data_IF_588443042135
#
_entry.id   IF_588443042135
#
_cell.length_a   1.000
_cell.length_b   1.000
_cell.length_c   1.000
_cell.angle_alpha   90.00
_cell.angle_beta   90.00
_cell.angle_gamma   90.00
#
_symmetry.space_group_name_H-M   'P 1'
#
loop_
_entity.id
_entity.type
_entity.pdbx_description
1 polymer ?
#
# COMPACT_ATOMS: atom_id res chain seq x y z
N UNK A 1 12.55 3.09 -16.95
CA UNK A 1 12.90 3.78 -15.53
C UNK A 1 12.41 3.06 -14.23
N UNK A 2 12.83 3.89 -13.15
CA UNK A 2 13.22 3.57 -11.76
C UNK A 2 12.92 4.51 -11.07
N UNK A 3 11.73 4.11 -9.96
CA UNK A 3 11.59 5.22 -9.86
C UNK A 3 11.87 5.32 -7.70
N UNK A 4 12.61 5.76 -7.03
CA UNK A 4 13.11 5.85 -6.04
C UNK A 4 12.63 7.55 -5.00
N UNK A 5 12.18 6.91 -4.36
CA UNK A 5 11.06 6.50 -4.08
C UNK A 5 9.69 7.52 -4.20
N UNK A 6 8.53 6.74 -4.72
CA UNK A 6 7.26 7.61 -5.05
C UNK A 6 6.89 8.05 -3.68
N UNK A 7 6.96 7.81 -2.70
CA UNK A 7 6.77 8.97 -1.38
C UNK A 7 8.22 9.45 -0.99
N UNK A 8 8.96 10.46 -1.39
CA UNK A 8 9.80 11.26 -0.78
C UNK A 8 9.96 11.38 0.66
N UNK A 9 8.72 11.68 0.87
CA UNK A 9 8.32 12.27 1.83
C UNK A 9 8.34 11.20 3.13
N UNK A 10 7.31 10.45 3.02
CA UNK A 10 7.19 9.35 3.75
C UNK A 10 8.60 8.54 3.95
N UNK A 11 9.53 7.69 2.93
CA UNK A 11 10.60 7.10 3.25
C UNK A 11 11.71 8.45 3.79
N UNK A 12 11.37 9.80 3.87
CA UNK A 12 12.57 10.22 4.44
C UNK A 12 12.34 10.26 6.28
N UNK A 13 10.86 10.43 6.21
CA UNK A 13 10.07 10.24 7.48
C UNK A 13 9.70 9.26 8.62
N UNK A 14 10.23 8.19 7.47
CA UNK A 14 9.67 6.73 7.79
C UNK A 14 8.76 6.61 8.34
N UNK A 15 7.78 7.43 7.14
CA UNK A 15 5.73 7.33 7.68
C UNK A 15 5.33 6.68 6.37
N UNK A 16 4.07 6.43 6.45
CA UNK A 16 3.60 5.24 4.94
C UNK A 16 2.75 6.29 4.12
N UNK A 17 2.26 7.60 4.67
CA UNK A 17 1.80 8.47 4.19
C UNK A 17 2.65 10.01 3.46
N UNK A 18 1.72 10.38 2.95
CA UNK A 18 2.58 12.06 2.40
C UNK A 18 3.01 13.10 3.53
N UNK A 19 3.33 13.94 3.64
CA UNK A 19 2.82 15.38 4.29
C UNK A 19 1.77 15.79 4.57
N UNK A 20 0.77 15.45 3.37
CA UNK A 20 -0.28 15.64 4.15
C UNK A 20 -1.28 14.29 4.84
N UNK A 21 -0.63 13.59 5.17
CA UNK A 21 -1.24 12.16 5.80
C UNK A 21 -1.91 11.48 4.32
N UNK A 22 -1.74 11.69 3.02
CA UNK A 22 -2.33 10.84 2.00
C UNK A 22 -1.84 9.65 1.87
N UNK A 23 -2.27 8.74 1.99
CA UNK A 23 -1.92 7.33 1.12
C UNK A 23 -1.95 7.12 -0.03
N UNK A 24 -0.58 7.09 -0.75
CA UNK A 24 -0.93 7.34 -2.20
C UNK A 24 -1.71 6.52 -3.05
N UNK A 25 -1.24 4.86 -2.53
CA UNK A 25 -1.89 3.85 -3.04
C UNK A 25 -3.96 3.93 -2.77
N UNK A 26 -4.02 5.11 -2.10
CA UNK A 26 -5.63 5.73 -2.14
C UNK A 26 -5.80 7.23 -2.99
N UNK A 27 -4.53 7.40 -3.58
CA UNK A 27 -5.01 9.16 -4.23
C UNK A 27 -5.26 8.84 -5.49
N UNK A 28 -5.09 7.83 -6.21
CA UNK A 28 -4.54 7.52 -7.99
C UNK A 28 -6.26 7.41 -8.40
N UNK A 29 -7.59 8.05 -7.63
CA UNK A 29 -8.87 8.06 -8.10
C UNK A 29 -9.23 9.75 -8.76
N UNK A 30 -10.48 9.62 -9.40
CA UNK A 30 -10.92 10.91 -9.84
C UNK A 30 -11.53 11.27 -9.44
N UNK A 31 -10.73 12.70 -8.52
CA UNK A 31 -11.52 14.07 -7.81
C UNK A 31 -12.66 14.66 -8.22
N UNK A 32 -12.75 14.60 -9.59
CA UNK A 32 -13.97 15.08 -9.97
C UNK A 32 -15.34 14.25 -9.85
N UNK A 33 -15.19 12.77 -9.88
CA UNK A 33 -16.58 12.18 -9.16
C UNK A 33 -16.70 12.32 -7.78
N UNK A 34 -18.08 11.71 -7.10
CA UNK A 34 -18.10 12.41 -5.91
C UNK A 34 -17.51 10.58 -5.25
N UNK A 35 -16.38 10.93 -4.32
CA UNK A 35 -15.28 10.40 -3.77
C UNK A 35 -15.94 8.76 -2.86
N UNK A 36 -15.18 7.81 -3.19
CA UNK A 36 -15.89 6.84 -2.19
C UNK A 36 -16.23 6.67 -0.80
N UNK A 37 -17.11 6.15 -0.69
CA UNK A 37 -17.60 6.41 0.80
C UNK A 37 -16.95 4.63 1.56
N UNK A 38 -16.40 5.05 2.73
CA UNK A 38 -16.07 3.56 3.74
C UNK A 38 -17.24 3.54 4.76
N UNK A 39 -18.50 2.83 4.76
CA UNK A 39 -19.47 2.84 6.12
C UNK A 39 -18.34 2.18 7.17
N UNK A 40 -17.91 0.84 6.70
CA UNK A 40 -17.54 0.59 8.07
C UNK A 40 -15.83 1.44 8.53
N UNK A 41 -15.07 1.78 7.63
CA UNK A 41 -14.15 2.84 8.54
C UNK A 41 -15.21 3.48 9.31
N UNK A 42 -15.83 4.43 8.98
CA UNK A 42 -16.73 5.51 10.34
C UNK A 42 -17.39 4.72 11.26
N UNK A 43 -17.11 3.64 10.99
CA UNK A 43 -17.38 2.83 12.49
C UNK A 43 -16.69 2.60 13.42
N UNK A 44 -15.43 2.15 12.96
CA UNK A 44 -14.29 1.85 13.50
C UNK A 44 -13.14 2.94 13.62
N UNK A 45 -13.69 4.24 13.22
CA UNK A 45 -12.46 5.50 12.99
C UNK A 45 -12.78 5.93 14.76
N UNK A 46 -13.60 5.94 15.34
CA UNK A 46 -13.25 7.30 16.48
C UNK A 46 -12.50 5.94 17.75
N UNK A 47 -12.28 4.81 17.07
CA UNK A 47 -11.14 4.06 18.13
C UNK A 47 -10.08 3.85 17.60
N UNK A 48 -9.94 3.89 16.17
CA UNK A 48 -8.42 3.82 15.77
C UNK A 48 -6.98 4.57 16.08
N UNK A 49 -7.87 5.87 16.74
CA UNK A 49 -6.31 6.62 16.88
C UNK A 49 -6.74 7.71 18.96
N UNK A 50 -6.31 7.08 19.93
CA UNK A 50 -6.37 6.68 21.00
C UNK A 50 -6.00 8.20 21.54
N UNK A 51 -6.47 9.24 22.50
CA UNK A 51 -6.52 10.55 22.63
C UNK A 51 -4.79 10.82 23.49
N UNK A 52 -4.49 9.17 23.70
CA UNK A 52 -2.88 9.62 24.52
C UNK A 52 -2.48 7.92 23.95
N UNK A 53 -1.24 7.98 23.51
CA UNK A 53 -0.38 6.85 23.11
C UNK A 53 -0.19 5.64 24.07
N UNK A 54 0.17 6.44 25.46
CA UNK A 54 0.71 5.52 26.61
C UNK A 54 -0.18 5.07 28.28
N UNK A 55 -1.11 5.96 27.79
CA UNK A 55 -2.48 5.65 28.61
C UNK A 55 -3.66 4.99 28.63
N UNK A 56 -4.12 5.20 29.46
CA UNK A 56 -6.06 4.15 29.40
C UNK A 56 -6.42 4.77 28.67
N UNK A 57 -6.44 5.80 27.45
CA UNK A 57 -7.33 6.19 25.90
C UNK A 57 -6.58 4.89 25.38
N UNK A 58 -5.37 4.49 25.12
CA UNK A 58 -5.17 3.18 24.31
C UNK A 58 -5.76 1.83 24.70
N UNK A 59 -5.30 1.64 25.90
CA UNK A 59 -6.20 0.57 26.43
C UNK A 59 -7.91 0.53 26.01
N UNK A 60 -8.43 1.17 26.12
CA UNK A 60 -9.83 1.28 25.50
C UNK A 60 -10.10 1.35 24.11
N UNK A 61 -9.09 1.79 23.38
CA UNK A 61 -9.11 1.66 21.75
C UNK A 61 -8.52 0.35 21.54
N UNK A 62 -7.72 -0.55 22.18
CA UNK A 62 -7.39 -1.99 21.63
C UNK A 62 -8.69 -2.90 22.19
N UNK A 63 -9.40 -2.64 23.80
CA UNK A 63 -10.46 -3.61 23.70
C UNK A 63 -11.41 -3.26 22.53
N UNK A 64 -12.28 -1.85 22.40
CA UNK A 64 -12.55 -1.57 21.71
C UNK A 64 -12.72 -2.70 19.80
N UNK A 65 -11.44 -2.07 19.52
CA UNK A 65 -10.72 -3.23 18.15
C UNK A 65 -10.64 -4.49 18.69
N UNK A 66 -10.47 -4.92 19.55
CA UNK A 66 -10.66 -6.31 20.07
C UNK A 66 -11.91 -7.39 19.75
N UNK A 67 -13.06 -6.20 20.22
CA UNK A 67 -14.65 -6.51 20.28
C UNK A 67 -14.80 -6.32 19.16
N UNK A 68 -14.85 -5.41 18.00
CA UNK A 68 -14.69 -5.13 16.53
C UNK A 68 -13.97 -6.88 15.65
N UNK A 69 -13.33 -6.89 15.83
CA UNK A 69 -13.07 -8.32 15.46
C UNK A 69 -13.32 -9.54 15.81
N UNK A 70 -14.04 -9.68 17.28
CA UNK A 70 -14.16 -10.74 17.80
C UNK A 70 -15.81 -10.96 17.08
N UNK A 71 -16.57 -9.60 17.09
CA UNK A 71 -18.01 -9.56 16.04
C UNK A 71 -17.58 -9.98 15.03
N UNK A 72 -16.93 -9.03 13.79
CA UNK A 72 -16.65 -9.09 12.39
C UNK A 72 -15.78 -10.01 11.81
N UNK A 73 -14.46 -10.54 12.73
CA UNK A 73 -13.55 -11.16 12.05
C UNK A 73 -12.00 -10.06 11.63
N UNK A 74 -11.14 -10.73 11.96
CA UNK A 74 -9.69 -10.28 11.47
C UNK A 74 -9.87 -9.73 10.05
N UNK A 75 -10.26 -9.96 9.18
CA UNK A 75 -10.56 -10.12 7.49
C UNK A 75 -11.19 -8.72 7.00
N UNK A 76 -12.12 -8.87 8.17
CA UNK A 76 -13.88 -7.60 7.97
C UNK A 76 -12.60 -6.25 8.21
N UNK A 77 -12.21 -6.44 10.06
CA UNK A 77 -11.23 -5.33 10.22
C UNK A 77 -9.98 -5.00 9.67
N UNK A 78 -9.57 -5.76 8.70
CA UNK A 78 -8.83 -5.34 7.89
C UNK A 78 -9.14 -4.47 7.12
N UNK A 79 -9.90 -5.17 6.01
CA UNK A 79 -10.51 -4.69 4.76
C UNK A 79 -11.41 -3.61 4.91
N UNK A 80 -12.08 -3.10 6.30
CA UNK A 80 -12.47 -1.64 6.91
C UNK A 80 -11.29 -1.00 7.22
N UNK A 81 -10.09 -0.80 7.67
CA UNK A 81 -9.16 -0.31 7.92
C UNK A 81 -8.30 0.18 6.51
N UNK A 82 -7.48 -0.78 6.04
CA UNK A 82 -7.21 -0.95 5.07
C UNK A 82 -7.62 -0.80 3.37
N UNK A 83 -8.89 -0.64 3.00
CA UNK A 83 -9.66 -0.44 2.27
C UNK A 83 -9.64 0.99 1.80
N UNK A 84 -9.02 1.95 2.49
CA UNK A 84 -8.82 3.44 2.26
C UNK A 84 -10.16 4.07 2.63
N UNK A 85 -9.83 5.62 2.75
CA UNK A 85 -11.61 6.39 3.09
C UNK A 85 -10.82 8.14 3.07
N UNK A 86 -11.48 8.78 2.54
CA UNK A 86 -11.83 10.12 2.23
C UNK A 86 -12.57 10.95 3.10
N UNK A 87 -12.72 10.98 4.05
CA UNK A 87 -13.37 11.59 5.22
C UNK A 87 -12.95 11.95 6.26
N UNK A 88 -12.41 10.81 6.86
CA UNK A 88 -10.77 11.73 8.14
C UNK A 88 -9.70 11.82 7.71
N UNK A 89 -9.73 12.92 7.10
CA UNK A 89 -7.79 13.71 6.97
C UNK A 89 -6.88 13.55 8.04
N UNK A 90 -7.19 13.25 8.96
CA UNK A 90 -6.18 12.47 10.41
C UNK A 90 -6.53 11.24 10.22
N UNK A 91 -7.36 10.67 9.51
CA UNK A 91 -7.40 8.96 9.83
C UNK A 91 -6.07 8.50 9.19
N UNK A 92 -6.37 6.85 9.40
CA UNK A 92 -5.12 6.34 8.69
C UNK A 92 -5.86 5.79 7.12
N UNK A 93 -4.92 5.65 6.34
CA UNK A 93 -5.34 5.25 5.10
C UNK A 93 -6.23 6.02 3.63
N UNK A 94 -5.79 7.52 4.45
CA UNK A 94 -6.26 8.50 3.95
C UNK A 94 -5.92 8.57 2.22
N UNK A 95 -7.37 8.99 1.58
CA UNK A 95 -7.17 9.50 0.06
C UNK A 95 -6.52 10.21 -0.53
N UNK A 96 -6.76 11.14 0.13
CA UNK A 96 -6.63 12.95 0.00
C UNK A 96 -8.16 13.29 -0.47
N UNK A 97 -7.95 15.15 -0.39
CA UNK A 97 -8.72 15.42 -1.40
C UNK A 97 -8.65 15.88 -2.35
N UNK A 98 -7.31 16.06 -3.07
CA UNK A 98 -7.11 16.22 -4.63
C UNK A 98 -6.02 15.17 -4.56
N UNK A 99 -5.62 15.29 -5.90
CA UNK A 99 -4.27 14.52 -6.79
C UNK A 99 -3.00 15.33 -5.37
N UNK A 100 -2.33 14.36 -4.95
CA UNK A 100 -1.62 14.51 -4.08
C UNK A 100 0.34 15.29 -5.41
N UNK A 101 1.21 15.55 -4.67
CA UNK A 101 2.54 15.98 -5.36
C UNK A 101 2.57 14.52 -6.31
N UNK A 102 2.71 13.55 -5.14
CA UNK A 102 3.48 12.42 -5.54
C UNK A 102 2.75 11.88 -7.11
N UNK A 103 1.35 12.17 -6.58
CA UNK A 103 0.34 11.56 -7.64
C UNK A 103 0.20 12.03 -9.04
N UNK A 104 0.46 13.57 -9.71
CA UNK A 104 1.11 14.35 -10.39
C UNK A 104 2.38 13.91 -11.21
N UNK A 105 3.28 13.92 -10.09
CA UNK A 105 4.55 13.75 -10.78
C UNK A 105 4.41 12.37 -10.86
N UNK A 106 3.64 11.12 -10.74
CA UNK A 106 4.15 9.83 -11.21
C UNK A 106 3.69 10.17 -12.62
N UNK A 107 2.59 10.22 -12.64
CA UNK A 107 1.94 10.62 -14.17
C UNK A 107 2.35 11.53 -15.08
N UNK A 108 3.32 12.53 -14.79
CA UNK A 108 3.91 12.72 -15.55
C UNK A 108 5.65 12.30 -15.61
N UNK A 109 6.11 11.91 -14.98
CA UNK A 109 7.16 10.93 -15.62
C UNK A 109 6.84 9.37 -16.21
N UNK A 110 5.66 9.17 -15.97
CA UNK A 110 5.14 8.24 -16.84
C UNK A 110 4.83 8.14 -18.58
N UNK A 111 3.77 9.85 -18.50
CA UNK A 111 3.93 9.84 -19.54
C UNK A 111 4.80 10.46 -20.58
N UNK A 112 5.83 10.84 -19.85
CA UNK A 112 7.10 11.28 -20.59
C UNK A 112 8.03 10.11 -21.07
N UNK A 113 8.00 9.02 -20.49
CA UNK A 113 8.61 8.10 -20.36
C UNK A 113 8.50 6.76 -21.00
N UNK A 114 7.23 7.00 -20.76
CA UNK A 114 6.44 5.67 -21.34
C UNK A 114 5.04 5.63 -22.41
N UNK A 115 4.53 7.03 -22.45
CA UNK A 115 3.18 7.55 -23.45
C UNK A 115 2.68 6.63 -24.38
N UNK A 116 4.18 6.28 -25.06
CA UNK A 116 4.14 6.08 -26.44
C UNK A 116 3.98 4.71 -26.57
N UNK A 117 4.30 4.01 -25.56
CA UNK A 117 4.65 2.28 -25.46
C UNK A 117 3.46 1.66 -26.21
N UNK A 118 3.71 0.82 -26.83
CA UNK A 118 3.01 -0.14 -27.61
C UNK A 118 2.42 -1.40 -26.56
N UNK A 119 3.85 -1.74 -25.51
CA UNK A 119 3.74 -2.56 -24.67
C UNK A 119 4.33 -2.02 -23.03
N UNK A 120 3.43 -2.28 -22.33
CA UNK A 120 4.55 -1.79 -20.71
C UNK A 120 4.22 -2.91 -19.47
N UNK A 121 4.62 -2.99 -18.68
CA UNK A 121 5.19 -3.70 -17.22
C UNK A 121 5.84 -3.06 -16.59
N UNK A 122 4.43 -2.52 -15.21
CA UNK A 122 4.70 -2.24 -13.88
C UNK A 122 5.22 -3.39 -13.29
N UNK A 123 6.39 -3.13 -12.08
CA UNK A 123 6.32 -3.87 -10.74
C UNK A 123 6.16 -2.49 -9.87
N UNK A 124 5.52 -3.07 -8.69
CA UNK A 124 5.45 -2.19 -7.56
C UNK A 124 6.02 -2.74 -6.74
N UNK A 125 7.22 -2.57 -5.54
CA UNK A 125 7.56 -3.04 -4.55
C UNK A 125 7.10 -2.76 -3.16
N UNK A 126 6.47 -3.56 -2.61
CA UNK A 126 5.52 -3.57 -1.22
C UNK A 126 6.31 -4.35 -0.18
N UNK A 127 5.87 -3.83 1.13
CA UNK A 127 6.31 -4.85 2.21
C UNK A 127 5.22 -4.46 3.21
N UNK A 128 5.00 -5.84 3.97
CA UNK A 128 4.10 -5.51 5.35
C UNK A 128 3.05 -6.67 5.38
N UNK A 129 2.33 -7.03 4.19
CA UNK A 129 1.86 -8.54 4.33
C UNK A 129 2.31 -9.70 3.86
N UNK A 130 2.13 -10.78 4.45
CA UNK A 130 2.13 -12.26 3.99
C UNK A 130 2.79 -12.79 4.54
N UNK A 131 3.81 -14.33 4.40
CA UNK A 131 4.67 -14.48 5.23
C UNK A 131 5.91 -14.15 5.24
N UNK A 132 7.05 -14.25 6.11
CA UNK A 132 8.53 -13.41 6.18
C UNK A 132 8.95 -13.78 4.94
N UNK A 133 9.85 -13.12 4.31
CA UNK A 133 10.31 -13.22 3.06
C UNK A 133 9.54 -13.60 1.65
N UNK A 134 8.51 -14.10 2.04
CA UNK A 134 7.45 -14.27 0.29
C UNK A 134 7.20 -13.17 -0.07
N UNK A 135 7.60 -13.20 -1.30
CA UNK A 135 6.78 -12.02 -2.62
C UNK A 135 5.95 -12.78 -3.01
N UNK A 136 4.32 -12.12 -2.77
CA UNK A 136 3.40 -12.21 -3.35
C UNK A 136 3.18 -11.34 -4.69
N UNK A 137 2.99 -12.23 -5.32
CA UNK A 137 2.90 -11.45 -6.74
C UNK A 137 1.04 -10.94 -6.86
N UNK A 138 0.50 -9.68 -7.09
CA UNK A 138 -0.49 -9.32 -6.86
C UNK A 138 -0.90 -8.48 -8.41
N UNK A 139 -1.74 -9.05 -9.12
CA UNK A 139 -2.26 -7.83 -9.86
C UNK A 139 -3.48 -7.82 -9.65
N UNK A 140 -4.10 -6.46 -10.44
CA UNK A 140 -5.43 -5.58 -10.25
C UNK A 140 -5.38 -5.22 -11.93
N UNK A 141 -6.54 -4.57 -12.34
CA UNK A 141 -7.28 -3.65 -13.68
C UNK A 141 -7.75 -4.76 -14.08
N UNK A 142 -7.66 -4.87 -15.34
CA UNK A 142 -8.79 -5.46 -16.71
C UNK A 142 -8.43 -7.03 -16.49
N UNK A 143 -9.47 -7.67 -17.25
CA UNK A 143 -9.61 -8.88 -17.12
C UNK A 143 -8.44 -9.31 -18.39
N UNK A 144 -7.82 -8.20 -19.45
CA UNK A 144 -7.40 -8.46 -19.83
C UNK A 144 -5.47 -8.34 -19.67
N UNK A 145 -5.49 -7.52 -18.66
CA UNK A 145 -4.00 -6.97 -18.02
C UNK A 145 -3.59 -8.37 -16.67
N UNK A 146 -5.09 -8.19 -16.09
CA UNK A 146 -4.95 -9.46 -15.37
C UNK A 146 -4.43 -11.34 -16.05
N UNK A 147 -4.63 -11.44 -17.33
CA UNK A 147 -4.33 -12.82 -18.19
C UNK A 147 -2.94 -12.41 -18.55
N UNK A 148 -2.60 -11.54 -18.99
CA UNK A 148 -1.21 -10.88 -19.22
C UNK A 148 -0.07 -11.27 -17.97
N UNK A 149 -0.73 -10.39 -17.07
CA UNK A 149 0.67 -11.01 -15.71
C UNK A 149 0.57 -12.11 -15.54
N UNK A 150 -0.53 -13.18 -15.36
CA UNK A 150 -0.32 -14.57 -15.20
C UNK A 150 0.46 -14.74 -16.53
N UNK A 151 0.20 -14.59 -17.47
CA UNK A 151 1.18 -15.32 -18.69
C UNK A 151 2.51 -14.76 -18.67
N UNK A 152 3.14 -13.50 -18.12
CA UNK A 152 4.64 -13.39 -18.60
C UNK A 152 5.01 -13.68 -16.21
N UNK A 153 4.05 -13.58 -15.38
CA UNK A 153 4.97 -14.08 -13.99
C UNK A 153 4.08 -15.29 -13.52
N UNK A 154 3.44 -15.95 -13.93
CA UNK A 154 3.30 -17.59 -13.97
C UNK A 154 2.01 -17.41 -13.01
N UNK A 155 1.47 -19.24 -12.64
CA UNK A 155 0.22 -18.97 -12.16
C UNK A 155 -0.17 -18.82 -11.12
N UNK A 156 0.86 -18.07 -9.96
CA UNK A 156 0.62 -17.84 -8.87
C UNK A 156 0.52 -16.36 -8.88
N UNK A 157 -0.12 -15.72 -9.51
CA UNK A 157 -0.15 -14.81 -9.26
C UNK A 157 -1.60 -14.58 -9.14
N UNK A 158 -1.64 -13.22 -8.14
CA UNK A 158 -3.01 -13.87 -6.96
C UNK A 158 -3.85 -12.01 -7.92
N UNK A 159 -5.17 -12.42 -7.00
CA UNK A 159 -6.25 -11.09 -7.34
C UNK A 159 -6.92 -10.70 -5.98
N UNK A 160 -7.10 -9.66 -5.58
CA UNK A 160 -7.60 -9.27 -4.30
C UNK A 160 -8.90 -9.28 -4.83
N UNK A 161 -9.61 -8.85 -5.67
CA UNK A 161 -11.11 -9.14 -6.38
C UNK A 161 -11.40 -10.51 -6.21
N UNK A 162 -10.82 -11.39 -6.75
CA UNK A 162 -10.81 -12.66 -7.29
C UNK A 162 -11.20 -13.50 -4.87
N UNK A 163 -10.45 -12.56 -4.46
CA UNK A 163 -9.90 -13.19 -2.76
C UNK A 163 -9.23 -13.99 -2.71
N UNK A 164 -8.40 -14.11 -3.74
CA UNK A 164 -7.09 -14.89 -3.68
C UNK A 164 -5.52 -14.64 -3.18
N UNK A 165 -5.75 -13.11 -2.68
CA UNK A 165 -4.81 -12.31 -2.18
C UNK A 165 -4.75 -12.06 -0.64
N UNK A 166 -3.99 -11.86 -0.47
CA UNK A 166 -3.11 -11.83 1.17
C UNK A 166 -4.34 -10.00 1.49
N UNK A 167 -4.19 -9.21 0.57
CA UNK A 167 -4.16 -8.10 0.37
C UNK A 167 -5.71 -7.45 0.06
N UNK A 168 -6.33 -6.88 1.06
CA UNK A 168 -7.42 -6.15 0.73
C UNK A 168 -8.29 -5.67 -0.77
N UNK A 169 -9.10 -5.69 -0.88
CA UNK A 169 -9.58 -4.44 -2.44
C UNK A 169 -9.61 -3.57 -1.85
N UNK A 170 -8.70 -2.63 -2.45
CA UNK A 170 -8.59 -1.58 -2.42
C UNK A 170 -8.61 -0.72 -4.11
N UNK A 171 -9.03 0.59 -3.86
CA UNK A 171 -9.27 1.59 -5.04
C UNK A 171 -8.08 2.82 -4.80
N UNK A 172 -7.82 3.72 -6.12
CA UNK A 172 -7.12 4.40 -6.49
C UNK A 172 -5.43 3.70 -5.77
N UNK A 173 -5.32 2.66 -6.97
CA UNK A 173 -3.70 2.30 -6.84
C UNK A 173 -3.11 2.88 -7.68
N UNK A 174 -1.66 2.94 -7.95
CA UNK A 174 -0.39 3.57 -8.77
C UNK A 174 -0.71 2.52 -9.98
N UNK A 175 -1.24 1.49 -9.79
CA UNK A 175 -1.44 0.39 -11.38
C UNK A 175 -2.97 0.94 -11.88
N UNK A 176 -3.38 1.64 -11.70
CA UNK A 176 -4.46 2.05 -11.98
C UNK A 176 -4.35 3.32 -13.04
N UNK A 177 -3.43 3.97 -12.56
CA UNK A 177 -3.01 5.51 -12.61
C UNK A 177 -2.07 5.36 -13.90
N UNK A 178 -1.16 3.54 -13.76
CA UNK A 178 -0.15 3.40 -14.89
C UNK A 178 -0.81 3.21 -16.00
N UNK A 179 -1.54 2.18 -15.85
CA UNK A 179 -2.45 1.78 -17.03
C UNK A 179 -3.34 3.40 -17.89
N UNK A 180 -4.03 4.09 -17.21
CA UNK A 180 -4.66 5.21 -17.64
C UNK A 180 -3.46 6.13 -18.55
N UNK A 181 -2.71 5.93 -17.71
CA UNK A 181 -1.36 6.98 -18.54
C UNK A 181 -0.57 6.50 -19.72
N UNK A 182 -1.06 5.05 -19.96
CA UNK A 182 -0.59 4.09 -21.30
C UNK A 182 -1.40 3.97 -21.84
N UNK A 183 -2.90 4.39 -22.23
CA UNK A 183 -4.08 3.85 -22.63
C UNK A 183 -4.10 2.81 -23.99
N UNK A 184 -2.92 3.27 -25.02
CA UNK A 184 -2.85 2.19 -26.43
C UNK A 184 -1.73 1.62 -26.02
N UNK A 185 -0.91 0.89 -24.77
CA UNK A 185 0.02 -0.01 -24.37
C UNK A 185 -0.62 -1.53 -23.66
N UNK A 186 -0.37 -2.37 -24.01
CA UNK A 186 -0.82 -3.91 -23.47
C UNK A 186 -0.24 -3.89 -21.85
N UNK A 187 -0.46 -3.79 -21.07
CA UNK A 187 -0.19 -3.46 -19.87
C UNK A 187 0.07 -4.86 -19.29
N UNK A 188 1.13 -4.67 -18.14
CA UNK A 188 1.40 -6.10 -17.34
C UNK A 188 2.03 -5.47 -16.32
N UNK A 189 0.82 -5.24 -15.21
CA UNK A 189 1.18 -4.43 -14.06
C UNK A 189 0.42 -5.76 -12.94
N UNK A 190 2.02 -5.72 -12.16
CA UNK A 190 2.27 -6.63 -10.63
C UNK A 190 2.22 -5.28 -9.43
N UNK A 191 1.76 -5.92 -8.09
CA UNK A 191 3.11 -5.48 -7.02
C UNK A 191 3.44 -6.43 -6.54
N UNK A 192 4.74 -6.55 -5.84
CA UNK A 192 5.40 -7.19 -5.53
C UNK A 192 5.07 -7.20 -3.65
N UNK A 193 4.51 -7.82 -2.86
CA UNK A 193 4.41 -7.66 -1.53
C UNK A 193 5.11 -8.59 -0.45
N UNK A 194 6.29 -8.12 -0.11
CA UNK A 194 6.85 -8.83 0.67
C UNK A 194 6.60 -9.34 2.53
N UNK A 195 6.22 -10.08 2.78
CA UNK A 195 5.91 -10.58 3.74
C UNK A 195 7.04 -9.92 5.42
N UNK A 196 6.59 -9.67 6.37
CA UNK A 196 7.47 -8.94 7.38
C UNK A 196 6.92 -9.67 8.80
N UNK A 197 6.22 -8.76 9.23
CA UNK A 197 5.65 -9.57 10.48
C UNK A 197 4.13 -9.22 10.28
N UNK A 198 3.54 -9.97 11.19
CA UNK A 198 2.14 -10.57 11.35
C UNK A 198 1.21 -9.36 11.49
N UNK A 199 -0.23 -9.57 10.79
CA UNK A 199 -0.67 -7.86 10.17
C UNK A 199 -1.39 -7.65 11.45
N UNK A 200 -1.56 -7.69 12.63
CA UNK A 200 -1.48 -7.06 13.36
C UNK A 200 -0.86 -6.30 14.43
N UNK A 201 1.08 -6.35 13.80
CA UNK A 201 1.79 -5.95 14.57
C UNK A 201 1.97 -4.52 13.46
N UNK A 202 1.74 -4.94 12.21
CA UNK A 202 1.49 -3.81 11.02
C UNK A 202 1.10 -2.69 11.16
N UNK A 203 -0.69 -3.14 11.63
CA UNK A 203 -1.60 -2.48 11.94
C UNK A 203 -1.10 -1.65 13.38
N UNK A 204 -0.62 -1.89 14.09
CA UNK A 204 -0.54 -0.75 15.53
C UNK A 204 0.51 -0.44 15.14
N UNK A 205 1.90 -0.17 14.02
CA UNK A 205 2.98 0.61 13.88
C UNK A 205 2.27 1.73 13.35
N UNK A 206 1.21 1.23 12.28
CA UNK A 206 0.76 2.27 11.16
C UNK A 206 -0.02 3.19 11.92
N UNK A 207 -1.08 2.65 13.29
CA UNK A 207 -1.77 3.11 13.63
C UNK A 207 -0.99 4.23 14.87
N UNK A 208 0.62 3.47 15.64
CA UNK A 208 0.83 4.66 16.48
C UNK A 208 2.15 5.83 15.67
N UNK A 209 2.37 5.43 14.47
CA UNK A 209 3.02 6.15 13.39
C UNK A 209 1.79 7.88 12.95
N UNK A 210 0.54 7.35 12.94
CA UNK A 210 -0.22 8.43 12.22
C UNK A 210 -0.83 8.78 13.96
N UNK A 211 -0.98 8.26 14.68
CA UNK A 211 -0.88 8.87 15.96
C UNK A 211 -0.08 9.99 16.31
N UNK A 212 1.06 9.76 15.98
CA UNK A 212 2.52 10.17 16.44
C UNK A 212 2.45 11.76 15.34
N UNK A 213 1.86 11.76 14.28
CA UNK A 213 1.81 12.26 13.22
C UNK A 213 1.30 14.26 13.92
N UNK A 214 -0.13 14.24 14.91
CA UNK A 214 -1.07 14.67 15.03
C UNK A 214 -0.88 14.98 16.57
N UNK A 215 0.57 14.40 17.14
CA UNK A 215 0.81 14.84 18.86
C UNK A 215 2.34 15.72 18.58
N UNK A 216 2.51 16.18 19.33
CA UNK A 216 4.01 16.80 19.68
C UNK A 216 4.86 15.91 20.55
N UNK A 217 4.80 14.61 20.08
CA UNK A 217 6.17 14.00 20.39
C UNK A 217 6.97 13.34 19.67
N UNK A 218 7.22 14.01 18.59
CA UNK A 218 8.46 13.32 17.50
C UNK A 218 9.87 13.05 18.28
N UNK A 219 10.18 14.12 18.53
CA UNK A 219 11.39 14.04 19.29
C UNK A 219 11.61 13.65 20.67
N UNK A 220 10.94 12.87 20.76
CA UNK A 220 10.45 12.49 22.22
C UNK A 220 10.58 10.85 22.63
N UNK A 221 11.18 10.49 23.48
CA UNK A 221 11.75 8.81 23.43
C UNK A 221 10.32 8.06 22.66
N UNK A 222 9.34 8.18 23.01
CA UNK A 222 8.24 7.76 22.39
C UNK A 222 8.57 7.83 21.50
N UNK A 223 8.07 9.65 21.00
CA UNK A 223 8.40 9.52 19.17
C UNK A 223 9.16 8.65 18.14
N UNK A 224 10.43 8.33 19.34
CA UNK A 224 11.80 7.53 18.11
C UNK A 224 11.79 6.09 18.37
N UNK A 225 11.02 5.70 19.53
CA UNK A 225 10.74 4.30 19.39
C UNK A 225 9.39 4.24 18.49
N UNK A 226 7.97 4.76 18.44
CA UNK A 226 7.38 4.48 17.09
C UNK A 226 7.85 4.56 16.15
N UNK A 227 8.75 5.20 15.71
CA UNK A 227 9.39 5.44 14.22
C UNK A 227 10.79 4.39 13.52
N UNK A 228 11.26 4.23 14.85
CA UNK A 228 12.27 2.43 15.08
C UNK A 228 11.15 1.81 14.44
N UNK A 229 9.92 1.00 15.22
CA UNK A 229 9.34 0.24 15.65
C UNK A 229 8.04 0.38 14.05
N UNK A 230 7.99 1.75 13.07
CA UNK A 230 7.31 1.75 11.72
C UNK A 230 8.83 1.32 10.93
N UNK A 231 9.85 1.79 11.33
CA UNK A 231 10.72 0.76 10.17
C UNK A 231 10.82 -0.30 10.20
N UNK A 232 10.89 -1.11 11.49
CA UNK A 232 11.45 -2.70 11.46
C UNK A 232 10.00 -3.44 10.62
N UNK A 233 8.85 -2.67 11.35
CA UNK A 233 7.76 -3.55 10.77
C UNK A 233 7.63 -3.60 9.61
N UNK A 234 8.15 -2.96 8.33
CA UNK A 234 7.78 -2.53 7.12
C UNK A 234 9.55 -2.81 6.40
N UNK A 235 10.36 -3.27 6.71
CA UNK A 235 11.99 -3.63 6.84
C UNK A 235 12.47 -4.25 7.62
N UNK A 236 11.96 -5.79 7.79
CA UNK A 236 13.15 -7.07 8.15
C UNK A 236 14.70 -6.77 7.82
N UNK A 237 15.50 -6.05 8.80
CA UNK A 237 16.76 -5.59 8.89
C UNK A 237 17.96 -7.09 9.19
N UNK A 238 17.72 -7.99 8.56
CA UNK A 238 18.47 -9.25 8.73
C UNK A 238 18.51 -10.26 7.12
N UNK A 239 19.86 -10.69 6.68
CA UNK A 239 20.50 -10.73 5.78
C UNK A 239 19.64 -12.06 4.91
N UNK A 240 19.09 -12.99 5.34
CA UNK A 240 17.87 -13.57 5.11
C UNK A 240 16.64 -13.34 4.51
N UNK A 241 16.06 -12.42 5.16
CA UNK A 241 14.76 -11.28 4.79
C UNK A 241 15.57 -10.57 3.33
N UNK A 242 16.61 -9.88 3.14
CA UNK A 242 17.13 -8.96 2.42
C UNK A 242 17.56 -9.99 0.90
N UNK A 243 17.90 -10.95 1.31
CA UNK A 243 18.57 -12.07 0.02
C UNK A 243 17.28 -12.91 -0.48
N UNK A 244 15.91 -12.87 -0.05
CA UNK A 244 14.84 -13.21 -0.58
C UNK A 244 13.91 -12.20 -1.10
N UNK A 245 14.23 -11.19 -0.81
CA UNK A 245 13.64 -9.72 -1.43
C UNK A 245 14.73 -9.59 -2.83
N UNK A 246 15.57 -9.49 -2.96
CA UNK A 246 16.53 -9.41 -3.63
C UNK A 246 16.44 -10.53 -5.08
N UNK A 247 16.19 -11.59 -4.23
CA UNK A 247 16.54 -12.98 -5.35
C UNK A 247 15.32 -13.08 -6.27
N UNK A 248 14.22 -12.37 -5.48
CA UNK A 248 12.64 -12.87 -6.14
C UNK A 248 12.25 -11.02 -7.07
N UNK A 249 12.69 -10.31 -6.96
CA UNK A 249 12.87 -9.24 -7.19
C UNK A 249 13.67 -9.13 -8.35
N UNK A 250 14.73 -9.49 -8.40
CA UNK A 250 15.28 -10.40 -9.63
C UNK A 250 14.61 -11.04 -10.81
N UNK A 251 14.33 -11.95 -10.59
CA UNK A 251 13.51 -13.14 -10.86
C UNK A 251 12.43 -12.40 -11.76
N UNK A 252 11.34 -11.81 -10.65
CA UNK A 252 9.97 -10.87 -11.25
C UNK A 252 10.67 -9.99 -12.57
N UNK A 253 11.78 -9.39 -12.22
CA UNK A 253 11.97 -8.29 -13.17
C UNK A 253 12.47 -8.83 -14.62
N UNK A 254 13.02 -10.24 -14.52
CA UNK A 254 13.67 -10.92 -15.76
C UNK A 254 12.55 -11.39 -16.28
N UNK A 255 11.70 -12.05 -15.66
CA UNK A 255 10.28 -12.39 -16.27
C UNK A 255 9.10 -11.19 -16.64
N UNK A 256 9.24 -9.99 -16.46
CA UNK A 256 9.08 -9.08 -17.00
C UNK A 256 9.76 -8.17 -18.25
N UNK A 257 10.81 -8.00 -18.39
CA UNK A 257 11.98 -8.52 -19.35
C UNK A 257 11.62 -9.08 -20.46
N UNK A 258 11.21 -10.21 -20.45
CA UNK A 258 11.20 -11.62 -21.19
C UNK A 258 10.27 -11.37 -21.83
N UNK A 259 8.76 -10.74 -21.10
CA UNK A 259 7.63 -10.62 -21.35
C UNK A 259 7.35 -9.87 -22.26
N UNK A 260 8.13 -8.90 -22.63
CA UNK A 260 8.44 -7.37 -23.21
C UNK A 260 9.10 -7.83 -24.71
N UNK A 261 10.14 -8.66 -24.55
CA UNK A 261 10.64 -9.09 -25.56
C UNK A 261 9.41 -9.74 -26.30
N UNK A 262 8.53 -10.83 -25.67
CA UNK A 262 7.91 -11.92 -26.42
C UNK A 262 6.95 -10.89 -26.92
N UNK A 263 6.26 -9.93 -26.76
CA UNK A 263 5.30 -9.37 -27.31
C UNK A 263 5.95 -8.49 -28.75
N UNK A 264 6.86 -8.47 -28.93
CA UNK A 264 7.74 -7.39 -30.12
C UNK A 264 7.78 -8.31 -31.00
#
# INVERSE_FOLDING_TARGET
VLIHAINPYGFAHLSRTTEDNVDINRNFIDFSSPLPANAAYEEIHPFLLPADWDGRARWASEEAIARYIADHGMWTFQCAVSGGQYSHPDGLFYGGAAPSWSHRCFKELIAEHAGDASHAALIDFHTGLGPYGHGELITTGTTAEKERARRWYGAEVTDPDAGSSTSAPIRGMLSEAFSDVVPSAAVASIAIEYGTVPVPDTLAALRADNWLRWHDHRESGLGKTIKRRMRDVFYCDFDDWRTMVLTRAQAITQKAIGGLAAED
#
